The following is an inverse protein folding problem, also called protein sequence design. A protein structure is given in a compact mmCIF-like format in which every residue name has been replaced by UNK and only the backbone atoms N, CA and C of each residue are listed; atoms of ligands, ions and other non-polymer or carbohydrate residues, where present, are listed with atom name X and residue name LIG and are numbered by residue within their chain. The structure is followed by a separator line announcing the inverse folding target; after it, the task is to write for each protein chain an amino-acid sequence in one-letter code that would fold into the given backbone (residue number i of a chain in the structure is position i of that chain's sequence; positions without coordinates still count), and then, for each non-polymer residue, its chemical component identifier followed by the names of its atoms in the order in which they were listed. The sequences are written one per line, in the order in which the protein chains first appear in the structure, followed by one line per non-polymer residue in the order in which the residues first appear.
data_IF_517448113790
#
_entry.id   IF_517448113790
#
_cell.length_a   1.000
_cell.length_b   1.000
_cell.length_c   1.000
_cell.angle_alpha   90.00
_cell.angle_beta   90.00
_cell.angle_gamma   90.00
#
_symmetry.space_group_name_H-M   'P 1'
#
loop_
_entity.id
_entity.type
_entity.pdbx_description
1 polymer ?
#
# COMPACT_ATOMS: atom_id res chain seq x y z
N UNK A 1 -8.10 -32.33 -15.17
CA UNK A 1 -9.03 -31.28 -15.38
C UNK A 1 -8.36 -29.86 -15.98
N UNK A 2 -8.12 -29.43 -17.03
CA UNK A 2 -8.17 -27.98 -17.34
C UNK A 2 -9.23 -26.93 -17.44
N UNK A 3 -8.71 -25.94 -16.47
CA UNK A 3 -9.44 -25.54 -15.80
C UNK A 3 -8.57 -24.18 -16.33
N UNK A 4 -9.72 -23.39 -17.30
CA UNK A 4 -9.60 -21.88 -18.00
C UNK A 4 -10.36 -20.81 -17.67
N UNK A 5 -10.22 -19.49 -17.22
CA UNK A 5 -11.23 -18.64 -17.10
C UNK A 5 -11.68 -18.30 -17.78
N UNK A 6 -13.13 -17.57 -17.37
CA UNK A 6 -14.11 -16.68 -18.29
C UNK A 6 -13.75 -15.37 -18.53
N UNK A 7 -13.86 -14.94 -19.58
CA UNK A 7 -13.17 -13.33 -19.93
C UNK A 7 -14.17 -12.47 -19.45
N UNK A 8 -14.29 -11.59 -18.82
CA UNK A 8 -15.13 -10.18 -18.29
C UNK A 8 -15.47 -9.34 -20.07
N UNK A 9 -16.56 -9.20 -20.16
CA UNK A 9 -17.26 -8.16 -21.36
C UNK A 9 -16.69 -6.78 -20.65
N UNK A 10 -16.59 -5.91 -21.28
CA UNK A 10 -16.38 -4.85 -21.50
C UNK A 10 -17.09 -3.78 -20.74
N UNK A 11 -18.69 -4.38 -20.51
CA UNK A 11 -19.45 -3.56 -20.70
C UNK A 11 -19.79 -3.69 -19.15
N UNK A 12 -19.50 -5.02 -18.25
CA UNK A 12 -19.47 -4.84 -16.98
C UNK A 12 -18.29 -4.67 -16.44
N UNK A 13 -17.26 -3.68 -16.68
CA UNK A 13 -16.51 -3.22 -16.07
C UNK A 13 -16.46 -2.52 -15.19
N UNK A 14 -17.51 -1.38 -14.94
CA UNK A 14 -17.58 -0.67 -14.05
C UNK A 14 -18.88 -1.08 -12.93
N UNK A 15 -19.34 -2.49 -13.36
CA UNK A 15 -20.21 -3.20 -12.20
C UNK A 15 -19.19 -3.92 -11.81
N UNK A 16 -17.96 -4.11 -11.99
CA UNK A 16 -17.29 -5.01 -11.46
C UNK A 16 -16.15 -4.10 -10.88
N UNK A 17 -15.81 -3.29 -10.91
CA UNK A 17 -15.28 -2.20 -10.10
C UNK A 17 -15.70 -1.99 -8.73
N UNK A 18 -17.12 -1.40 -9.09
CA UNK A 18 -17.68 -1.59 -7.50
C UNK A 18 -18.03 -2.34 -6.69
N UNK A 19 -17.81 -3.86 -7.41
CA UNK A 19 -18.06 -5.25 -7.26
C UNK A 19 -16.90 -5.25 -5.91
N UNK A 20 -15.82 -5.13 -6.68
CA UNK A 20 -14.47 -5.34 -6.15
C UNK A 20 -14.12 -4.14 -4.78
N UNK A 21 -14.68 -2.79 -4.86
CA UNK A 21 -14.81 -1.87 -3.81
C UNK A 21 -15.69 -2.67 -2.67
N UNK A 22 -16.55 -2.97 -2.91
CA UNK A 22 -17.45 -4.01 -2.11
C UNK A 22 -16.99 -4.86 -1.23
N UNK A 23 -16.04 -5.86 -1.92
CA UNK A 23 -15.85 -6.83 -1.30
C UNK A 23 -14.54 -6.80 -0.76
N UNK A 24 -13.59 -5.66 -0.68
CA UNK A 24 -12.67 -5.06 -0.07
C UNK A 24 -13.11 -4.57 1.47
N UNK A 25 -13.97 -3.65 1.57
CA UNK A 25 -15.18 -3.20 2.31
C UNK A 25 -15.57 -4.22 3.73
N UNK A 26 -15.53 -5.53 3.12
CA UNK A 26 -16.39 -6.51 3.36
C UNK A 26 -14.98 -7.52 4.40
N UNK A 27 -13.35 -6.45 4.00
CA UNK A 27 -12.56 -7.92 4.52
C UNK A 27 -12.10 -9.11 3.23
N UNK A 28 -12.59 -9.03 2.16
CA UNK A 28 -12.60 -10.35 1.44
C UNK A 28 -11.94 -9.32 -0.13
N UNK A 29 -10.24 -9.43 0.95
CA UNK A 29 -9.30 -8.58 -0.17
C UNK A 29 -9.00 -10.21 -1.30
N UNK A 30 -8.84 -10.77 -0.71
CA UNK A 30 -8.64 -12.03 -2.05
C UNK A 30 -9.29 -12.01 -3.25
N UNK A 31 -10.88 -11.91 -2.88
CA UNK A 31 -11.55 -11.89 -4.40
C UNK A 31 -11.89 -10.49 -4.90
N UNK A 32 -11.57 -9.34 -3.81
CA UNK A 32 -11.22 -7.77 -4.58
C UNK A 32 -10.67 -8.23 -5.69
N UNK A 33 -9.08 -8.69 -5.09
CA UNK A 33 -8.17 -8.96 -5.79
C UNK A 33 -8.16 -9.27 -7.33
N UNK A 34 -9.06 -10.69 -7.12
CA UNK A 34 -9.16 -11.61 -7.94
C UNK A 34 -10.44 -10.96 -9.16
N UNK A 35 -11.45 -9.76 -8.67
CA UNK A 35 -11.48 -8.95 -9.74
C UNK A 35 -11.13 -8.11 -10.43
N UNK A 36 -9.84 -7.64 -9.73
CA UNK A 36 -9.30 -6.44 -10.74
C UNK A 36 -8.66 -7.31 -11.58
N UNK A 37 -7.99 -8.28 -11.20
CA UNK A 37 -7.12 -9.28 -12.41
C UNK A 37 -8.23 -9.73 -13.66
N UNK A 38 -9.53 -10.81 -13.39
CA UNK A 38 -10.21 -9.97 -14.45
C UNK A 38 -10.31 -8.82 -15.51
N UNK A 39 -10.40 -7.69 -14.69
CA UNK A 39 -10.56 -6.64 -15.18
C UNK A 39 -9.40 -5.88 -16.15
N UNK A 40 -8.63 -6.23 -14.97
CA UNK A 40 -7.26 -6.01 -15.67
C UNK A 40 -6.31 -6.84 -17.14
N UNK A 41 -7.06 -7.88 -17.49
CA UNK A 41 -7.13 -9.37 -18.40
C UNK A 41 -7.89 -8.54 -19.82
N UNK A 42 -8.86 -7.12 -19.47
CA UNK A 42 -9.70 -6.79 -20.31
C UNK A 42 -8.93 -5.40 -21.04
N UNK A 43 -8.51 -4.74 -20.06
CA UNK A 43 -8.06 -3.66 -19.46
C UNK A 43 -7.00 -3.38 -19.05
N UNK A 44 -5.80 -3.79 -19.36
CA UNK A 44 -4.67 -3.41 -18.68
C UNK A 44 -4.03 -2.44 -17.65
N UNK A 45 -4.48 -1.16 -18.66
CA UNK A 45 -4.27 0.20 -17.86
C UNK A 45 -5.34 1.08 -16.93
N UNK A 46 -6.06 0.11 -17.11
CA UNK A 46 -7.75 0.64 -16.12
C UNK A 46 -6.97 1.34 -14.68
N UNK A 47 -6.76 2.24 -14.45
CA UNK A 47 -6.06 2.91 -13.37
C UNK A 47 -7.08 2.55 -12.02
N UNK A 48 -8.34 2.50 -12.40
CA UNK A 48 -9.30 2.55 -10.83
C UNK A 48 -9.02 0.78 -10.68
N UNK A 49 -9.05 -0.17 -11.76
CA UNK A 49 -8.63 -1.43 -10.93
C UNK A 49 -6.95 -1.48 -10.42
N UNK A 50 -6.68 -0.68 -10.92
CA UNK A 50 -5.09 -1.34 -10.66
C UNK A 50 -4.94 -0.47 -8.80
N UNK A 51 -5.57 0.24 -8.66
CA UNK A 51 -5.92 1.22 -7.68
C UNK A 51 -6.50 0.59 -6.29
N UNK A 52 -7.49 -0.06 -6.50
CA UNK A 52 -8.06 -1.56 -5.77
C UNK A 52 -7.51 -2.30 -5.49
N UNK A 53 -6.88 -2.60 -6.45
CA UNK A 53 -5.76 -3.93 -6.45
C UNK A 53 -4.83 -4.05 -5.83
N UNK A 54 -3.66 -2.86 -6.02
CA UNK A 54 -2.95 -2.14 -4.75
C UNK A 54 -3.88 -2.12 -3.50
N UNK A 55 -4.56 -2.06 -3.42
CA UNK A 55 -5.04 -1.58 -1.86
C UNK A 55 -5.35 -3.05 -1.37
N UNK A 56 -6.08 -3.86 -2.11
CA UNK A 56 -6.63 -5.12 -1.86
C UNK A 56 -5.13 -6.03 -1.21
N UNK A 57 -4.08 -5.86 -2.26
CA UNK A 57 -2.89 -6.60 -1.85
C UNK A 57 -2.52 -5.84 -0.29
N UNK A 58 -2.01 -3.93 -0.41
CA UNK A 58 -2.08 -3.87 1.10
C UNK A 58 -3.09 -4.59 2.19
N UNK A 59 -4.27 -4.84 1.94
CA UNK A 59 -5.06 -5.44 3.49
C UNK A 59 -4.48 -7.18 3.49
N UNK A 60 -3.35 -7.34 2.37
CA UNK A 60 -3.15 -8.90 2.81
C UNK A 60 -1.58 -9.16 3.33
N UNK A 61 -1.38 -8.12 3.94
CA UNK A 61 0.14 -7.76 4.06
C UNK A 61 0.61 -8.52 6.18
N UNK A 62 -0.69 -8.71 6.82
CA UNK A 62 -0.35 -9.24 8.07
C UNK A 62 -0.70 -11.17 7.72
N UNK A 63 -1.44 -11.39 6.45
CA UNK A 63 -1.37 -13.06 6.20
C UNK A 63 -0.16 -13.38 5.16
N UNK A 64 0.77 -12.21 4.22
CA UNK A 64 0.89 -12.95 3.26
C UNK A 64 2.29 -11.14 2.97
N UNK A 65 2.43 -11.03 3.75
CA UNK A 65 3.77 -9.44 3.73
C UNK A 65 4.39 -9.86 2.31
N UNK A 66 5.14 -10.92 2.00
CA UNK A 66 6.37 -11.10 1.25
C UNK A 66 5.79 -11.15 -0.48
N UNK A 67 4.88 -11.72 -0.62
CA UNK A 67 4.56 -11.77 -1.93
C UNK A 67 3.39 -11.06 -2.06
N UNK A 68 2.21 -10.03 -1.42
CA UNK A 68 1.49 -9.05 -1.15
C UNK A 68 2.48 -7.78 -1.71
N UNK A 69 3.70 -7.28 -0.93
CA UNK A 69 4.45 -6.24 -0.88
C UNK A 69 4.88 -6.43 -2.57
N UNK A 70 5.50 -6.85 -3.18
CA UNK A 70 6.07 -7.44 -4.32
C UNK A 70 5.46 -6.88 -5.42
N UNK A 71 4.21 -7.75 -5.57
CA UNK A 71 3.07 -7.42 -5.94
C UNK A 71 2.07 -5.77 -6.05
N UNK A 72 2.19 -5.71 -4.53
CA UNK A 72 1.53 -4.07 -4.26
C UNK A 72 2.84 -3.02 -5.40
N UNK A 73 4.19 -3.03 -5.38
CA UNK A 73 5.30 -2.54 -5.88
C UNK A 73 5.23 -2.72 -7.38
N UNK A 74 4.78 -3.96 -7.54
CA UNK A 74 4.44 -4.16 -9.48
C UNK A 74 3.40 -3.22 -9.89
N UNK A 75 2.30 -3.20 -9.05
CA UNK A 75 0.82 -2.74 -9.11
C UNK A 75 1.15 -1.05 -9.61
N UNK A 76 1.91 -0.26 -8.36
CA UNK A 76 2.31 0.67 -7.85
C UNK A 76 3.44 1.65 -9.46
N UNK A 77 4.18 0.75 -10.18
CA UNK A 77 4.67 1.01 -10.99
C UNK A 77 4.04 1.18 -12.36
N UNK A 78 1.98 0.57 -11.89
CA UNK A 78 1.64 0.77 -13.85
C UNK A 78 0.63 1.89 -13.53
N UNK A 79 0.93 2.68 -12.15
CA UNK A 79 -0.04 3.93 -12.30
C UNK A 79 0.57 4.92 -12.87
N UNK A 80 -0.15 5.93 -13.81
CA UNK A 80 0.23 6.66 -13.87
C UNK A 80 0.70 8.05 -13.74
N UNK A 81 -0.40 8.47 -12.53
CA UNK A 81 -0.27 9.86 -12.54
C UNK A 81 0.79 10.02 -11.87
N UNK A 82 1.38 11.24 -11.14
CA UNK A 82 2.30 11.54 -10.60
C UNK A 82 2.12 11.26 -9.05
N UNK A 83 1.04 12.17 -8.83
CA UNK A 83 0.14 12.45 -7.44
C UNK A 83 0.03 11.01 -6.74
N UNK A 84 -1.27 10.03 -7.79
CA UNK A 84 -1.50 8.78 -7.35
C UNK A 84 -0.43 8.18 -6.64
N UNK A 85 0.58 7.40 -7.56
CA UNK A 85 2.36 7.22 -7.78
C UNK A 85 2.71 7.36 -6.34
N UNK A 86 2.54 8.71 -5.94
CA UNK A 86 3.05 9.45 -4.65
C UNK A 86 2.55 8.86 -3.18
N UNK A 87 0.76 9.17 -2.97
CA UNK A 87 0.02 9.47 -2.15
C UNK A 87 0.27 7.42 -1.99
N UNK A 88 0.11 6.74 -3.44
CA UNK A 88 -0.48 5.05 -2.89
C UNK A 88 1.28 4.08 -2.37
N UNK A 89 2.06 4.95 -2.99
CA UNK A 89 3.56 4.75 -2.19
C UNK A 89 3.29 4.95 -0.82
N UNK A 90 2.56 6.07 -0.07
CA UNK A 90 2.57 6.13 0.89
C UNK A 90 1.94 5.47 1.64
N UNK A 91 0.86 4.78 1.25
CA UNK A 91 -0.36 3.86 1.87
C UNK A 91 0.45 2.64 1.65
N UNK A 92 1.62 1.85 1.17
CA UNK A 92 2.45 0.79 1.32
C UNK A 92 3.10 0.89 2.06
N UNK A 93 3.94 2.21 2.27
CA UNK A 93 4.76 2.35 3.33
C UNK A 93 4.40 2.13 4.83
N UNK A 94 3.29 3.03 4.62
CA UNK A 94 2.29 2.85 5.95
C UNK A 94 1.47 1.75 6.58
N UNK A 95 1.30 0.89 5.79
CA UNK A 95 0.57 -0.72 5.74
C UNK A 95 1.78 -1.23 6.22
N UNK A 96 2.62 -1.37 5.60
CA UNK A 96 4.37 -1.77 6.18
C UNK A 96 4.55 -1.64 7.76
N UNK A 97 4.62 -0.10 8.36
CA UNK A 97 4.96 -0.08 9.68
C UNK A 97 3.85 -0.41 10.38
N UNK A 98 2.34 -0.28 10.35
CA UNK A 98 1.54 -1.06 11.16
C UNK A 98 1.86 -2.67 10.97
N UNK A 99 2.17 -3.27 9.90
CA UNK A 99 2.32 -4.51 10.19
C UNK A 99 3.30 -5.40 10.68
N UNK A 100 4.22 -4.42 10.67
CA UNK A 100 6.09 -4.48 11.87
C UNK A 100 5.18 -3.58 13.23
N UNK A 101 4.25 -2.89 13.20
CA UNK A 101 3.84 -2.65 14.56
C UNK A 101 3.14 -3.40 15.05
N UNK A 102 2.16 -3.88 14.49
CA UNK A 102 1.12 -5.14 15.39
C UNK A 102 2.36 -6.27 15.62
N UNK A 103 3.37 -6.66 14.98
CA UNK A 103 3.72 -8.20 15.38
C UNK A 103 4.95 -8.01 16.59
N UNK A 104 5.50 -7.23 16.99
CA UNK A 104 5.95 -7.17 18.42
C UNK A 104 6.78 -7.80 18.72
N UNK A 105 7.99 -7.96 17.67
CA UNK A 105 9.02 -9.30 17.61
C UNK A 105 10.47 -8.11 17.67
N UNK A 106 11.43 -8.69 18.58
CA UNK A 106 12.54 -7.94 18.41
C UNK A 106 13.17 -7.05 17.22
N UNK A 107 13.10 -5.66 17.06
CA UNK A 107 14.09 -5.09 15.66
C UNK A 107 12.15 -4.51 14.77
N UNK A 108 11.05 -5.04 15.39
CA UNK A 108 10.19 -4.29 14.64
C UNK A 108 9.66 -3.38 14.70
N UNK A 109 9.92 -2.70 16.09
CA UNK A 109 9.76 -0.99 16.43
C UNK A 109 10.58 -0.13 15.47
N UNK A 110 11.83 -0.56 15.47
CA UNK A 110 12.72 0.16 14.33
C UNK A 110 12.35 0.47 12.84
N UNK A 111 11.80 -0.79 12.20
CA UNK A 111 11.38 -1.02 10.74
C UNK A 111 10.05 -0.19 10.85
N UNK A 112 9.32 -0.26 11.54
CA UNK A 112 7.53 0.47 11.89
C UNK A 112 8.05 1.99 11.96
N UNK A 113 9.44 2.83 12.43
CA UNK A 113 9.40 3.68 12.31
C UNK A 113 10.22 4.44 11.07
N UNK A 114 10.81 3.61 10.62
CA UNK A 114 11.25 3.72 9.22
C UNK A 114 10.40 3.88 7.87
N UNK A 115 9.43 3.02 8.26
CA UNK A 115 8.54 3.05 7.55
C UNK A 115 7.33 3.56 7.04
N UNK A 116 6.94 4.32 8.69
CA UNK A 116 6.38 5.11 9.14
C UNK A 116 6.46 6.96 8.43
N UNK A 117 8.52 7.26 8.60
CA UNK A 117 8.70 7.68 7.94
C UNK A 117 9.04 8.07 6.52
N UNK A 118 9.14 6.85 6.30
CA UNK A 118 8.65 6.52 4.35
C UNK A 118 7.47 7.30 3.98
N UNK A 119 6.76 6.84 4.45
CA UNK A 119 5.37 7.06 4.24
C UNK A 119 5.04 8.35 4.31
N UNK A 120 5.53 8.93 5.14
CA UNK A 120 5.33 10.43 5.63
C UNK A 120 5.94 11.01 4.44
N UNK A 121 7.27 10.66 4.05
CA UNK A 121 7.54 11.14 2.84
C UNK A 121 7.04 11.24 1.55
N UNK A 122 6.68 9.87 1.02
CA UNK A 122 5.61 9.88 -0.12
C UNK A 122 4.54 10.85 -0.17
N UNK A 123 4.36 10.96 1.17
CA UNK A 123 2.84 11.76 1.17
C UNK A 123 3.24 13.05 1.13
N UNK A 124 4.33 14.00 1.30
CA UNK A 124 4.99 15.24 1.29
C UNK A 124 5.16 15.16 0.03
N UNK A 125 5.40 14.39 -0.82
CA UNK A 125 5.70 14.56 -2.18
C UNK A 125 4.44 14.83 -2.83
N UNK A 126 3.38 13.96 -2.50
CA UNK A 126 2.66 13.63 -2.79
C UNK A 126 1.48 15.28 -2.95
N UNK A 127 1.78 15.87 -1.87
CA UNK A 127 0.80 17.19 -1.91
C UNK A 127 1.83 18.14 -2.81
N UNK A 128 3.23 17.82 -3.73
CA UNK A 128 3.68 19.02 -4.52
C UNK A 128 2.95 19.22 -5.84
N UNK A 129 1.81 18.17 -5.94
CA UNK A 129 1.24 17.81 -7.10
C UNK A 129 -0.35 17.26 -6.94
N UNK A 130 -0.57 17.61 -5.75
CA UNK A 130 -2.40 17.50 -5.35
C UNK A 130 -3.20 18.17 -6.25
N UNK A 131 -4.26 17.54 -6.57
CA UNK A 131 -5.57 18.43 -6.85
C UNK A 131 -5.63 19.34 -5.99
N UNK A 132 -6.39 20.73 -6.58
CA UNK A 132 -6.72 21.73 -5.48
C UNK A 132 -8.38 20.71 -4.92
N UNK A 133 -8.20 20.76 -3.46
CA UNK A 133 -8.99 20.59 -2.63
C UNK A 133 -8.89 19.42 -2.11
N UNK A 134 -8.15 18.35 -2.65
CA UNK A 134 -7.72 17.20 -2.48
C UNK A 134 -6.52 17.13 -1.29
N UNK A 135 -6.65 17.08 0.01
CA UNK A 135 -6.36 16.57 1.60
C UNK A 135 -5.64 15.43 1.59
N UNK A 136 -6.23 14.46 1.25
CA UNK A 136 -5.76 13.02 1.54
C UNK A 136 -4.54 12.71 1.77
N UNK A 137 -3.64 13.15 1.39
CA UNK A 137 -2.24 13.01 2.06
C UNK A 137 -2.02 13.90 2.92
N UNK A 138 -2.29 14.71 3.34
CA UNK A 138 -2.15 15.78 4.65
C UNK A 138 -3.06 14.65 5.73
N UNK A 139 -3.83 14.36 5.05
CA UNK A 139 -5.00 13.28 6.33
C UNK A 139 -3.99 12.13 7.12
N UNK A 140 -3.33 11.46 5.84
CA UNK A 140 -2.35 10.41 5.80
C UNK A 140 -1.51 10.49 7.04
N UNK A 141 -0.65 11.88 6.25
CA UNK A 141 0.39 12.33 6.91
C UNK A 141 0.50 12.42 8.48
N UNK A 142 -0.80 13.38 8.88
CA UNK A 142 -1.25 13.74 10.32
C UNK A 142 -1.51 11.91 11.24
N UNK A 143 -2.19 11.17 10.29
CA UNK A 143 -2.35 10.07 11.10
C UNK A 143 -0.72 9.24 11.36
N UNK A 144 -0.06 9.26 10.33
CA UNK A 144 1.45 8.40 10.51
C UNK A 144 2.23 9.59 11.89
N UNK A 145 2.04 10.69 12.09
CA UNK A 145 2.74 11.69 12.85
C UNK A 145 2.40 11.14 14.15
N UNK A 146 0.89 11.43 14.30
CA UNK A 146 0.29 10.62 15.47
C UNK A 146 0.61 9.48 16.04
N UNK A 147 0.52 8.54 15.22
CA UNK A 147 1.00 7.16 15.48
C UNK A 147 2.63 7.27 16.45
N UNK A 148 3.07 8.09 15.63
CA UNK A 148 4.75 7.76 16.15
C UNK A 148 4.83 8.54 17.65
N UNK A 149 4.04 10.13 17.83
CA UNK A 149 3.65 10.82 18.92
C UNK A 149 3.24 9.87 19.89
N UNK A 150 2.44 9.09 19.73
CA UNK A 150 2.02 8.10 20.68
C UNK A 150 2.42 6.99 21.07
N UNK A 151 3.76 6.58 20.46
CA UNK A 151 4.30 5.41 20.52
C UNK A 151 6.19 6.24 20.59
N UNK A 152 6.38 6.13 21.99
CA UNK A 152 7.66 7.58 21.81
C UNK A 152 8.73 6.14 21.80
N UNK A 153 8.27 4.62 21.97
CA UNK A 153 9.09 3.63 21.73
C UNK A 153 9.67 3.60 20.42
N UNK A 154 8.77 3.90 19.45
CA UNK A 154 9.21 3.71 17.74
C UNK A 154 10.45 4.81 17.44
N UNK A 155 11.42 4.32 17.60
CA UNK A 155 12.82 5.43 17.27
C UNK A 155 13.44 3.85 16.29
N UNK A 156 14.70 5.32 15.14
CA UNK A 156 15.38 4.62 14.75
C UNK A 156 16.37 3.57 15.10
N UNK A 157 16.87 3.02 14.32
CA UNK A 157 17.71 1.77 14.51
C UNK A 157 18.64 2.91 15.50
N UNK A 158 19.58 2.16 16.48
CA UNK A 158 20.67 2.65 16.56
C UNK A 158 21.68 2.04 16.13
N UNK A 159 21.77 2.34 15.22
CA UNK A 159 23.61 1.34 14.72
C UNK A 159 24.70 2.39 15.26
N UNK A 160 25.31 1.83 16.59
CA UNK A 160 26.26 2.39 17.07
C UNK A 160 27.40 2.34 15.62
N UNK A 161 27.56 3.72 15.46
CA UNK A 161 28.88 4.04 14.52
C UNK A 161 30.24 3.73 14.98
N UNK A 162 30.30 3.18 16.21
CA UNK A 162 31.56 3.20 17.09
C UNK A 162 32.16 1.60 17.28
N UNK A 163 32.41 0.56 16.09
CA UNK A 163 33.16 -0.80 16.78
C UNK A 163 33.61 -1.50 15.30
N UNK A 164 34.20 -0.13 14.18
CA UNK A 164 35.35 -0.44 13.30
C UNK A 164 36.70 -0.03 13.53
N UNK A 165 37.21 0.73 15.02
CA UNK A 165 38.02 1.23 15.09
C UNK A 165 39.30 0.20 16.14
N UNK A 166 39.53 -0.52 15.90
CA UNK A 166 40.78 -1.09 16.73
C UNK A 166 40.92 -2.41 16.39
N UNK A 167 41.73 -2.62 15.16
CA UNK A 167 42.68 -3.95 14.77
C UNK A 167 43.41 -3.22 13.62
#
# INVERSE_FOLDING_TARGET
MDIKLKSLSKEAIPAALDKARQYRLLNESVEAESICLDILEVEPDNQQALIIMLLALTDQFESELNPAFGNAQEVLNRLCDGYCKSYYEGIIFERLAKTHLSRGVPGSDALAYNWFRQAMEAYEKALESRPSGNDEAILRWNTCARILMNHPELKPSQDNPGEHMLE
#
